data_IF_280831591917
#
_entry.id   IF_280831591917
#
_cell.length_a   1.000
_cell.length_b   1.000
_cell.length_c   1.000
_cell.angle_alpha   90.00
_cell.angle_beta   90.00
_cell.angle_gamma   90.00
#
_symmetry.space_group_name_H-M   'P 1'
#
loop_
_entity.id
_entity.type
_entity.pdbx_description
1 polymer ?
#
# COMPACT_ATOMS: atom_id res chain seq x y z
N UNK A 1 -24.88 8.28 16.51
CA UNK A 1 -24.91 8.10 17.74
C UNK A 1 -23.87 7.28 18.54
N UNK A 2 -24.01 6.19 18.36
CA UNK A 2 -23.64 4.55 18.52
C UNK A 2 -21.70 4.86 18.06
N UNK A 3 -21.73 5.14 17.04
CA UNK A 3 -20.15 5.45 17.31
C UNK A 3 -19.34 6.63 18.30
N UNK A 4 -19.79 7.65 18.69
CA UNK A 4 -19.78 8.53 19.36
C UNK A 4 -19.85 7.67 20.54
N UNK A 5 -20.53 7.25 21.37
CA UNK A 5 -20.94 6.42 22.15
C UNK A 5 -19.99 5.48 22.22
N UNK A 6 -19.13 4.39 21.60
CA UNK A 6 -18.34 3.96 21.36
C UNK A 6 -16.82 4.40 21.68
N UNK A 7 -16.69 5.19 20.93
CA UNK A 7 -15.13 6.32 21.00
C UNK A 7 -15.27 7.26 22.25
N UNK A 8 -16.44 7.21 22.93
CA UNK A 8 -15.62 8.06 24.43
C UNK A 8 -15.78 6.63 25.22
N UNK A 9 -16.55 5.28 25.28
CA UNK A 9 -15.96 4.02 26.24
C UNK A 9 -14.81 3.43 25.83
N UNK A 10 -13.95 3.97 24.77
CA UNK A 10 -12.55 3.64 24.18
C UNK A 10 -11.68 4.09 25.24
N UNK A 11 -12.08 5.73 24.93
CA UNK A 11 -10.91 7.16 25.41
C UNK A 11 -11.34 7.24 26.68
N UNK A 12 -12.05 6.36 27.67
CA UNK A 12 -12.21 6.16 29.23
C UNK A 12 -12.24 4.66 29.66
N UNK A 13 -11.74 3.75 28.71
CA UNK A 13 -11.18 2.86 29.41
C UNK A 13 -11.67 1.62 29.60
N UNK A 14 -13.16 1.68 29.36
CA UNK A 14 -14.47 1.19 29.85
C UNK A 14 -14.77 0.22 29.68
N UNK A 15 -13.95 -0.75 28.27
CA UNK A 15 -13.98 -1.86 27.47
C UNK A 15 -12.56 -3.34 28.23
N UNK A 16 -11.55 -2.39 29.14
CA UNK A 16 -10.62 -3.23 29.68
C UNK A 16 -11.28 -4.65 30.45
N UNK A 17 -12.43 -4.72 30.82
CA UNK A 17 -13.02 -5.32 32.39
C UNK A 17 -13.67 -6.79 31.12
N UNK A 18 -14.23 -5.81 30.24
CA UNK A 18 -14.91 -6.82 28.76
C UNK A 18 -14.39 -7.31 27.73
N UNK A 19 -13.15 -7.17 27.74
CA UNK A 19 -11.94 -8.12 26.89
C UNK A 19 -11.63 -9.30 28.04
N UNK A 20 -11.29 -8.80 29.08
CA UNK A 20 -10.83 -9.71 29.71
C UNK A 20 -11.76 -10.82 30.65
N UNK A 21 -12.94 -10.60 30.58
CA UNK A 21 -14.34 -11.31 30.88
C UNK A 21 -15.10 -12.18 29.61
N UNK A 22 -14.98 -11.93 28.52
CA UNK A 22 -15.08 -12.10 27.31
C UNK A 22 -13.91 -12.58 26.12
N UNK A 23 -12.96 -12.55 27.03
CA UNK A 23 -11.97 -13.14 26.39
C UNK A 23 -12.14 -14.08 25.07
N UNK A 24 -12.46 -15.58 25.33
CA UNK A 24 -12.85 -16.33 24.37
C UNK A 24 -13.86 -16.08 23.23
N UNK A 25 -15.04 -15.49 23.60
CA UNK A 25 -15.87 -14.84 22.74
C UNK A 25 -15.19 -13.89 21.87
N UNK A 26 -13.87 -13.38 21.99
CA UNK A 26 -13.45 -11.74 21.25
C UNK A 26 -12.54 -12.76 20.43
N UNK A 27 -11.71 -13.52 20.72
CA UNK A 27 -10.74 -14.39 20.15
C UNK A 27 -11.56 -15.42 19.35
N UNK A 28 -12.58 -15.82 19.04
CA UNK A 28 -13.09 -16.22 18.99
C UNK A 28 -13.74 -15.07 17.11
N UNK A 29 -14.68 -14.77 18.03
CA UNK A 29 -15.06 -13.61 16.85
C UNK A 29 -13.68 -12.89 16.05
N UNK A 30 -12.92 -12.68 16.13
CA UNK A 30 -11.44 -11.95 15.69
C UNK A 30 -10.86 -13.69 14.41
N UNK A 31 -11.21 -14.38 15.16
CA UNK A 31 -10.61 -16.00 14.15
C UNK A 31 -11.49 -16.66 13.38
N UNK A 32 -13.16 -16.22 13.63
CA UNK A 32 -14.33 -16.63 12.67
C UNK A 32 -14.27 -15.25 11.34
N UNK A 33 -13.90 -13.88 11.89
CA UNK A 33 -14.41 -12.89 10.63
C UNK A 33 -12.61 -12.42 10.29
N UNK A 34 -11.58 -13.10 10.32
CA UNK A 34 -10.65 -13.42 9.63
C UNK A 34 -11.13 -13.92 8.33
N UNK A 35 -11.40 -13.02 6.95
CA UNK A 35 -10.89 -13.84 6.36
C UNK A 35 -9.62 -14.09 5.17
N UNK A 36 -9.10 -14.86 5.39
CA UNK A 36 -7.62 -15.52 4.54
C UNK A 36 -8.13 -14.71 3.62
N UNK A 37 -8.88 -14.69 2.15
CA UNK A 37 -8.76 -14.74 1.50
C UNK A 37 -8.58 -13.22 1.39
N UNK A 38 -9.17 -12.28 1.72
CA UNK A 38 -9.28 -10.94 1.74
C UNK A 38 -7.51 -10.31 2.30
N UNK A 39 -7.20 -10.92 3.24
CA UNK A 39 -6.06 -10.70 3.90
C UNK A 39 -4.63 -10.92 2.57
N UNK A 40 -4.90 -12.30 1.74
CA UNK A 40 -3.68 -12.89 0.98
C UNK A 40 -3.86 -12.17 -0.33
N UNK A 41 -5.04 -11.43 -0.41
CA UNK A 41 -4.98 -10.77 -1.85
C UNK A 41 -4.82 -9.52 -1.04
N UNK A 42 -4.68 -8.85 -0.21
CA UNK A 42 -4.32 -7.86 -0.04
C UNK A 42 -2.59 -7.73 0.32
N UNK A 43 -1.75 -8.72 0.85
CA UNK A 43 -0.24 -8.86 0.98
C UNK A 43 -0.27 -9.18 -0.64
N UNK A 44 -0.58 -10.03 -1.67
CA UNK A 44 -0.22 -9.76 -3.16
C UNK A 44 -0.17 -8.65 -3.89
N UNK A 45 -1.26 -7.51 -3.68
CA UNK A 45 -1.97 -6.81 -4.27
C UNK A 45 -0.40 -5.55 -3.51
N UNK A 46 -0.15 -5.63 -2.47
CA UNK A 46 1.13 -4.82 -1.77
C UNK A 46 2.24 -5.04 -2.57
N UNK A 47 2.69 -6.86 -2.18
CA UNK A 47 3.65 -6.57 -3.00
C UNK A 47 3.79 -6.76 -4.55
N UNK A 48 2.58 -6.84 -5.53
CA UNK A 48 2.95 -6.15 -6.64
C UNK A 48 2.64 -5.19 -6.99
N UNK A 49 2.01 -4.19 -6.50
CA UNK A 49 2.62 -2.37 -6.01
C UNK A 49 3.92 -1.92 -5.50
N UNK A 50 4.69 -2.88 -4.92
CA UNK A 50 6.05 -2.85 -4.75
C UNK A 50 6.88 -2.86 -6.21
N UNK A 51 6.74 -4.25 -6.17
CA UNK A 51 7.69 -4.79 -7.34
C UNK A 51 7.25 -3.70 -8.75
N UNK A 52 6.02 -2.88 -8.75
CA UNK A 52 5.46 -2.31 -10.05
C UNK A 52 6.72 -1.45 -9.84
N UNK A 53 6.59 -0.70 -8.67
CA UNK A 53 7.35 0.41 -8.70
C UNK A 53 9.10 0.66 -8.65
N UNK A 54 9.44 -0.56 -7.94
CA UNK A 54 11.04 -1.06 -7.95
C UNK A 54 11.28 -1.67 -9.32
N UNK A 55 10.46 -1.59 -10.45
CA UNK A 55 10.80 -2.36 -11.62
C UNK A 55 11.18 -0.74 -12.55
N UNK A 56 9.92 0.52 -12.56
CA UNK A 56 9.89 1.21 -13.13
C UNK A 56 11.63 2.16 -12.71
N UNK A 57 11.82 2.54 -10.96
CA UNK A 57 13.19 2.67 -10.67
C UNK A 57 14.04 2.29 -11.44
N UNK A 58 14.47 1.13 -11.51
CA UNK A 58 15.17 0.32 -12.16
C UNK A 58 15.72 0.80 -13.56
N UNK A 59 14.06 0.68 -14.00
CA UNK A 59 14.36 0.61 -15.75
C UNK A 59 14.58 2.16 -15.56
N UNK A 60 13.99 3.46 -15.22
CA UNK A 60 14.97 4.83 -15.40
C UNK A 60 16.77 4.31 -15.01
N UNK A 61 16.93 3.99 -14.09
CA UNK A 61 18.51 3.63 -13.89
C UNK A 61 19.87 3.30 -15.17
N UNK A 62 18.91 1.95 -15.09
CA UNK A 62 19.19 1.18 -16.35
C UNK A 62 19.34 2.14 -17.71
N UNK A 63 18.63 2.60 -17.97
CA UNK A 63 18.59 3.13 -19.33
C UNK A 63 19.08 4.80 -19.31
N UNK A 64 19.29 5.73 -17.71
CA UNK A 64 20.34 6.53 -17.51
C UNK A 64 22.01 5.68 -18.03
N UNK A 65 21.95 4.85 -17.41
CA UNK A 65 23.18 3.98 -17.85
C UNK A 65 23.80 3.25 -18.60
N UNK A 66 23.11 3.14 -19.54
CA UNK A 66 23.01 3.28 -21.74
C UNK A 66 23.23 4.32 -21.83
N UNK A 67 23.12 5.63 -21.39
CA UNK A 67 23.12 6.89 -21.62
C UNK A 67 22.38 7.07 -22.80
N UNK A 68 20.86 6.59 -22.55
CA UNK A 68 19.70 7.64 -23.33
C UNK A 68 19.13 8.48 -22.97
N UNK A 69 18.71 9.10 -23.97
CA UNK A 69 18.33 11.02 -23.65
C UNK A 69 17.30 10.91 -22.43
N UNK A 70 17.11 11.56 -21.55
CA UNK A 70 15.82 11.75 -20.70
C UNK A 70 14.55 11.90 -21.15
N UNK A 71 14.23 12.77 -21.96
CA UNK A 71 13.43 12.80 -23.34
C UNK A 71 13.05 11.63 -23.40
N UNK A 72 14.28 10.51 -24.33
CA UNK A 72 13.49 9.15 -24.61
C UNK A 72 12.37 8.08 -23.48
N UNK A 73 13.56 8.70 -22.11
CA UNK A 73 13.35 7.88 -21.10
C UNK A 73 11.65 8.26 -20.63
N UNK A 74 11.67 9.45 -20.76
CA UNK A 74 10.10 9.62 -20.16
C UNK A 74 9.16 8.99 -21.27
N UNK A 75 9.10 9.22 -22.81
CA UNK A 75 8.41 8.57 -23.17
C UNK A 75 8.34 7.04 -23.16
N UNK A 76 9.40 6.27 -23.35
CA UNK A 76 9.27 4.86 -22.59
C UNK A 76 8.92 4.07 -21.48
N UNK A 77 8.74 4.82 -20.43
CA UNK A 77 8.39 4.74 -19.19
C UNK A 77 7.03 5.26 -19.58
N UNK A 78 6.47 6.19 -19.56
CA UNK A 78 4.94 6.73 -20.17
C UNK A 78 4.13 5.23 -20.64
N UNK A 79 5.15 5.06 -21.77
CA UNK A 79 4.23 4.00 -22.67
C UNK A 79 4.38 2.83 -21.86
N UNK A 80 5.20 2.02 -21.41
CA UNK A 80 5.43 0.58 -20.74
C UNK A 80 4.82 0.22 -19.66
N UNK A 81 3.97 1.67 -19.05
CA UNK A 81 3.81 1.52 -17.89
C UNK A 81 2.64 1.82 -17.67
N UNK A 82 1.92 2.90 -18.77
CA UNK A 82 0.49 3.41 -18.86
C UNK A 82 0.41 4.81 -17.68
N UNK A 83 1.45 5.19 -17.60
CA UNK A 83 1.51 6.51 -16.55
C UNK A 83 1.35 7.72 -17.87
N UNK A 84 0.01 8.68 -16.50
CA UNK A 84 0.17 10.10 -17.08
C UNK A 84 0.83 10.65 -17.28
N UNK A 85 1.69 11.55 -17.93
CA UNK A 85 3.08 12.32 -18.87
C UNK A 85 3.18 13.05 -17.18
N UNK A 86 2.38 14.03 -15.74
CA UNK A 86 3.05 14.22 -15.08
C UNK A 86 3.38 13.45 -14.08
N UNK A 87 2.84 11.71 -13.89
CA UNK A 87 3.02 10.97 -12.74
C UNK A 87 4.78 10.42 -13.22
N UNK A 88 4.76 10.43 -14.73
CA UNK A 88 6.47 9.56 -15.05
C UNK A 88 7.29 10.81 -15.00
N UNK A 89 7.09 12.33 -15.10
CA UNK A 89 7.42 13.24 -14.77
C UNK A 89 7.94 13.17 -13.41
N UNK A 90 7.24 13.52 -12.23
CA UNK A 90 7.75 12.83 -11.04
C UNK A 90 8.57 11.75 -10.45
N UNK A 91 8.39 10.67 -11.35
CA UNK A 91 9.20 9.63 -10.84
C UNK A 91 10.75 9.64 -11.54
N UNK A 92 10.52 10.09 -12.69
CA UNK A 92 11.41 10.39 -13.82
C UNK A 92 12.43 10.97 -12.81
N UNK A 93 12.29 12.24 -12.92
CA UNK A 93 12.93 13.57 -12.46
C UNK A 93 13.63 13.06 -10.53
N UNK A 94 12.67 12.18 -9.95
CA UNK A 94 13.16 12.05 -8.28
C UNK A 94 14.57 10.99 -8.67
N UNK A 95 14.14 10.12 -9.71
CA UNK A 95 15.03 8.83 -9.51
C UNK A 95 16.23 9.37 -10.94
N UNK A 96 16.24 10.32 -10.99
CA UNK A 96 17.14 10.80 -12.18
C UNK A 96 18.70 11.54 -11.47
N UNK A 97 19.43 10.55 -10.70
CA UNK A 97 20.80 10.88 -10.30
C UNK A 97 21.61 10.51 -11.19
#
# INVERSE_FOLDING_TARGET
>A
AVDKAVQYAISNNYLDGFFKKHREGIMLSCLTEFNEEVFRKGIHEEGFAEGREAAIITSIQILREVNISKETVLHQIMEKYELSKEETEKVVNSHWK
#
